data_IF_240200924102
#
_entry.id   IF_240200924102
#
_cell.length_a   1.000
_cell.length_b   1.000
_cell.length_c   1.000
_cell.angle_alpha   90.00
_cell.angle_beta   90.00
_cell.angle_gamma   90.00
#
_symmetry.space_group_name_H-M   'P 1'
#
loop_
_entity.id
_entity.type
_entity.pdbx_description
1 polymer ?
#
# COMPACT_ATOMS: atom_id res chain seq x y z
N UNK A 1 -22.63 4.46 -11.41
CA UNK A 1 -21.76 5.05 -11.01
C UNK A 1 -20.66 4.09 -12.30
N UNK A 2 -19.64 5.03 -13.40
CA UNK A 2 -18.67 4.56 -14.61
C UNK A 2 -17.90 3.32 -14.09
N UNK A 3 -17.93 1.97 -15.16
CA UNK A 3 -17.07 1.31 -15.46
C UNK A 3 -15.93 1.92 -14.88
N UNK A 4 -14.95 1.41 -14.50
CA UNK A 4 -13.76 2.08 -14.56
C UNK A 4 -12.55 2.00 -15.86
N UNK A 5 -12.50 2.96 -16.79
CA UNK A 5 -11.45 3.39 -17.94
C UNK A 5 -10.21 3.39 -17.07
N UNK A 6 -9.26 2.35 -17.43
CA UNK A 6 -8.19 2.36 -16.91
C UNK A 6 -7.48 3.56 -17.42
N UNK A 7 -7.29 3.89 -18.95
CA UNK A 7 -6.75 5.00 -19.60
C UNK A 7 -7.50 6.12 -19.50
N UNK A 8 -8.58 6.41 -19.37
CA UNK A 8 -9.53 7.69 -19.01
C UNK A 8 -8.68 8.38 -17.34
N UNK A 9 -8.66 7.00 -16.41
CA UNK A 9 -8.45 7.21 -15.02
C UNK A 9 -7.01 7.84 -15.17
N UNK A 10 -5.84 7.22 -15.77
CA UNK A 10 -4.53 7.53 -15.58
C UNK A 10 -4.56 8.80 -16.81
N UNK A 11 -5.23 9.32 -17.84
CA UNK A 11 -5.42 11.05 -18.21
C UNK A 11 -5.45 11.53 -17.35
N UNK A 12 -7.11 11.12 -16.23
CA UNK A 12 -7.31 11.82 -15.64
C UNK A 12 -6.28 12.43 -14.04
N UNK A 13 -5.67 11.27 -13.91
CA UNK A 13 -4.11 12.00 -12.81
C UNK A 13 -3.03 12.76 -13.68
N UNK A 14 -2.63 12.74 -14.60
CA UNK A 14 -2.14 13.56 -15.42
C UNK A 14 -2.08 15.19 -15.47
N UNK A 15 -3.48 15.62 -15.32
CA UNK A 15 -4.07 16.63 -15.43
C UNK A 15 -4.67 16.84 -14.08
N UNK A 16 -4.44 17.84 -13.61
CA UNK A 16 -5.32 18.58 -12.47
C UNK A 16 -6.74 19.53 -13.00
N UNK A 17 -7.86 19.81 -12.52
CA UNK A 17 -8.86 20.19 -13.04
C UNK A 17 -8.16 22.18 -12.56
N UNK A 18 -9.31 23.07 -12.61
CA UNK A 18 -8.90 24.49 -13.03
C UNK A 18 -9.14 25.05 -11.20
N UNK A 19 -9.97 24.36 -10.82
CA UNK A 19 -10.24 24.49 -9.28
C UNK A 19 -8.91 23.68 -8.31
N UNK A 20 -7.56 22.61 -9.04
CA UNK A 20 -6.94 22.41 -8.13
C UNK A 20 -6.96 22.15 -7.04
N UNK A 21 -7.65 20.99 -6.80
CA UNK A 21 -7.97 20.42 -5.23
C UNK A 21 -7.19 19.29 -4.62
N UNK A 22 -6.02 19.10 -5.45
CA UNK A 22 -5.00 17.95 -4.80
C UNK A 22 -3.73 18.76 -4.56
N UNK A 23 -3.71 19.95 -5.43
CA UNK A 23 -2.45 21.03 -4.94
C UNK A 23 -3.43 21.85 -3.88
N UNK A 24 -4.08 22.04 -3.39
CA UNK A 24 -5.27 22.50 -2.23
C UNK A 24 -4.79 21.69 -1.05
N UNK A 25 -5.45 20.64 -1.49
CA UNK A 25 -5.00 19.53 -0.30
C UNK A 25 -3.62 19.31 -0.07
N UNK A 26 -2.50 19.49 -0.49
CA UNK A 26 -1.02 19.40 -0.70
C UNK A 26 -0.25 20.41 0.37
N UNK A 27 -1.53 21.90 -0.18
CA UNK A 27 -0.72 22.80 0.54
C UNK A 27 -1.45 22.73 2.08
N UNK A 28 -2.57 22.10 2.22
CA UNK A 28 -3.24 22.27 3.50
C UNK A 28 -2.48 21.44 4.48
N UNK A 29 -2.02 20.08 3.73
CA UNK A 29 -1.20 19.36 4.74
C UNK A 29 0.25 19.77 4.75
N UNK A 30 1.03 20.82 4.33
CA UNK A 30 1.84 21.36 4.84
C UNK A 30 1.36 22.44 5.97
N UNK A 31 0.58 23.36 5.97
CA UNK A 31 0.44 24.45 6.24
C UNK A 31 -0.99 24.64 7.24
N UNK A 32 -1.88 23.44 7.41
CA UNK A 32 -3.42 23.45 8.05
C UNK A 32 -3.33 22.69 9.15
N UNK A 33 -4.16 22.87 10.29
CA UNK A 33 -4.66 21.83 11.15
C UNK A 33 -5.18 20.59 10.62
N UNK A 34 -5.12 19.11 11.31
CA UNK A 34 -5.43 18.08 11.00
C UNK A 34 -7.12 17.86 10.31
N UNK A 35 -7.47 18.76 11.00
CA UNK A 35 -9.25 18.85 10.63
C UNK A 35 -9.51 19.26 9.43
N UNK A 36 -8.57 20.47 8.63
CA UNK A 36 -8.44 20.88 7.42
C UNK A 36 -8.24 20.06 6.29
N UNK A 37 -7.22 19.07 6.63
CA UNK A 37 -6.89 18.04 6.20
C UNK A 37 -7.57 17.18 5.64
N UNK A 38 -8.39 16.48 6.80
CA UNK A 38 -9.58 15.57 6.18
C UNK A 38 -10.53 16.32 5.67
N UNK A 39 -11.04 17.59 5.70
CA UNK A 39 -12.18 17.89 5.01
C UNK A 39 -11.38 18.12 3.45
N UNK A 40 -10.65 19.08 3.15
CA UNK A 40 -9.74 19.01 1.88
C UNK A 40 -10.12 17.34 0.96
N UNK A 41 -9.25 16.06 1.81
CA UNK A 41 -9.66 15.33 1.34
C UNK A 41 -10.81 14.49 1.13
N UNK A 42 -11.39 14.58 1.66
CA UNK A 42 -13.45 14.19 1.74
C UNK A 42 -13.50 14.42 0.20
N UNK A 43 -13.08 15.56 0.00
CA UNK A 43 -13.98 16.39 -0.99
C UNK A 43 -13.20 15.64 -2.85
N UNK A 44 -12.32 14.24 -2.38
CA UNK A 44 -11.85 14.30 -3.74
C UNK A 44 -12.28 12.55 -4.35
N UNK A 45 -12.73 12.50 -5.59
CA UNK A 45 -13.17 11.69 -6.33
C UNK A 45 -12.87 10.36 -5.49
N UNK A 46 -13.47 9.45 -5.29
CA UNK A 46 -12.96 7.50 -5.07
C UNK A 46 -12.60 6.93 -6.00
N UNK A 47 -11.65 6.58 -6.35
CA UNK A 47 -11.28 5.92 -7.24
C UNK A 47 -11.51 4.44 -6.93
N UNK A 48 -11.89 3.15 -7.42
CA UNK A 48 -11.91 1.72 -7.07
C UNK A 48 -11.49 0.93 -8.00
N UNK A 49 -10.19 0.75 -7.80
CA UNK A 49 -9.33 -0.18 -8.93
C UNK A 49 -9.73 -1.87 -9.30
N UNK A 50 -10.03 -1.88 -7.99
CA UNK A 50 -10.49 -3.77 -8.01
C UNK A 50 -11.66 -3.87 -8.56
N UNK A 51 -12.89 -3.62 -8.24
CA UNK A 51 -14.04 -3.70 -8.95
C UNK A 51 -15.08 -2.62 -9.15
N UNK A 52 -16.02 -2.98 -10.50
CA UNK A 52 -17.12 -2.18 -10.38
C UNK A 52 -18.60 -1.77 -9.92
N UNK A 53 -18.88 -1.15 -9.38
CA UNK A 53 -19.95 -0.93 -8.27
C UNK A 53 -21.12 -0.61 -9.18
N UNK A 54 -22.51 -1.13 -8.80
CA UNK A 54 -23.63 -0.07 -9.19
C UNK A 54 -24.63 0.22 -8.39
N UNK A 55 -24.96 1.18 -7.36
CA UNK A 55 -25.86 1.27 -5.86
C UNK A 55 -27.16 0.76 -6.83
N UNK A 56 -28.00 0.62 -6.14
CA UNK A 56 -28.91 -0.67 -6.17
C UNK A 56 -30.14 0.24 -5.03
N UNK A 57 -31.30 -0.77 -4.65
CA UNK A 57 -32.16 0.00 -3.71
C UNK A 57 -31.81 -0.75 -2.41
N UNK A 58 -31.44 -1.91 -2.45
CA UNK A 58 -30.86 -2.87 -1.54
C UNK A 58 -29.47 -2.92 -1.25
N UNK A 59 -28.27 -1.94 -1.91
CA UNK A 59 -27.43 -1.66 -1.46
C UNK A 59 -26.67 -1.49 -2.41
N UNK A 60 -24.87 -1.97 -2.56
CA UNK A 60 -23.98 -1.95 -3.63
C UNK A 60 -23.85 -2.98 -4.28
N UNK A 61 -24.31 -3.00 -5.07
CA UNK A 61 -23.99 -4.59 -6.25
C UNK A 61 -22.44 -4.53 -7.03
N UNK A 62 -21.69 -5.48 -6.99
CA UNK A 62 -20.50 -5.63 -7.67
C UNK A 62 -21.17 -6.12 -9.49
N UNK A 63 -20.74 -5.18 -10.23
CA UNK A 63 -20.94 -5.36 -11.88
C UNK A 63 -19.95 -6.05 -12.39
N UNK A 64 -18.77 -5.98 -12.15
CA UNK A 64 -17.42 -6.60 -13.03
C UNK A 64 -16.41 -6.46 -11.57
N UNK A 65 -15.50 -7.77 -11.75
CA UNK A 65 -14.07 -7.67 -11.00
C UNK A 65 -13.37 -7.35 -12.13
N UNK A 66 -12.24 -6.32 -12.09
CA UNK A 66 -11.23 -5.90 -12.82
C UNK A 66 -10.04 -6.43 -12.91
N UNK A 67 -9.50 -7.05 -11.85
CA UNK A 67 -8.52 -8.17 -11.80
C UNK A 67 -7.24 -6.86 -11.27
N UNK A 68 -7.50 -6.14 -11.31
CA UNK A 68 -6.34 -5.01 -10.46
C UNK A 68 -6.03 -4.97 -9.24
N UNK A 69 -5.23 -5.43 -8.64
CA UNK A 69 -4.71 -5.14 -7.15
C UNK A 69 -4.02 -3.81 -6.87
N UNK A 70 -4.64 -2.65 -5.63
CA UNK A 70 -3.08 -1.92 -5.43
C UNK A 70 -2.90 -2.33 -4.19
N UNK A 71 -1.58 -1.30 -4.42
CA UNK A 71 -0.55 -1.59 -2.95
C UNK A 71 -0.43 -0.42 -2.75
N UNK A 72 0.14 -0.36 -1.24
CA UNK A 72 0.65 1.50 -1.26
C UNK A 72 1.48 1.18 -0.22
N UNK A 73 2.58 1.98 -0.38
CA UNK A 73 3.75 2.62 0.30
C UNK A 73 3.49 3.98 0.89
N UNK A 74 3.51 4.44 2.12
CA UNK A 74 2.98 5.56 3.11
C UNK A 74 4.34 6.36 3.47
N UNK A 75 3.61 7.55 4.49
CA UNK A 75 4.87 8.12 5.32
C UNK A 75 6.30 8.33 4.57
N UNK A 76 6.01 8.47 3.40
CA UNK A 76 7.41 9.15 2.37
C UNK A 76 7.43 10.52 3.01
N UNK A 77 8.80 10.84 3.23
CA UNK A 77 8.79 12.19 4.13
C UNK A 77 9.00 13.26 3.00
N UNK A 78 9.45 13.19 1.67
CA UNK A 78 9.65 13.61 0.18
C UNK A 78 9.31 13.39 -0.80
N UNK A 79 9.39 14.48 -1.73
CA UNK A 79 8.99 14.24 -3.47
C UNK A 79 10.35 12.88 -3.46
N UNK A 80 11.54 13.13 -3.04
CA UNK A 80 12.35 12.43 -3.49
C UNK A 80 12.36 11.06 -3.34
N UNK A 81 11.61 10.54 -2.16
CA UNK A 81 11.33 8.94 -2.06
C UNK A 81 10.16 8.70 -2.75
N UNK A 82 9.16 9.77 -3.08
CA UNK A 82 8.14 9.33 -4.10
C UNK A 82 8.40 8.75 -4.95
N UNK A 83 9.58 9.52 -5.70
CA UNK A 83 10.01 9.30 -7.22
C UNK A 83 10.90 8.10 -6.84
N UNK A 84 11.36 8.04 -5.97
CA UNK A 84 12.18 6.62 -5.98
C UNK A 84 11.78 5.51 -5.90
N UNK A 85 10.36 5.20 -4.83
CA UNK A 85 9.83 3.89 -4.94
C UNK A 85 9.07 3.71 -6.48
N UNK A 86 8.47 5.17 -7.18
CA UNK A 86 8.13 4.82 -8.13
C UNK A 86 9.09 4.24 -9.10
N UNK A 87 10.49 4.78 -9.36
CA UNK A 87 11.35 4.15 -10.42
C UNK A 87 11.57 2.72 -10.02
N UNK A 88 11.53 2.21 -8.59
CA UNK A 88 11.66 0.76 -7.89
C UNK A 88 10.75 -0.15 -8.57
N UNK A 89 9.08 0.66 -8.26
CA UNK A 89 8.02 -0.31 -8.85
C UNK A 89 7.95 0.15 -10.21
N UNK A 90 8.43 0.94 -11.16
CA UNK A 90 8.51 0.73 -12.53
C UNK A 90 9.41 -0.12 -13.13
N UNK A 91 10.59 -0.59 -12.58
CA UNK A 91 11.68 -1.61 -12.96
C UNK A 91 11.04 -3.03 -12.83
N UNK A 92 9.22 -3.44 -12.14
CA UNK A 92 9.21 -4.44 -12.11
C UNK A 92 8.05 -4.64 -13.30
N UNK A 93 8.17 -5.94 -14.15
CA UNK A 93 7.38 -6.08 -15.68
C UNK A 93 5.96 -5.89 -14.96
N UNK A 94 5.87 -6.80 -14.46
CA UNK A 94 4.31 -6.58 -13.37
C UNK A 94 3.54 -5.02 -13.55
N UNK A 95 4.32 -4.05 -13.07
CA UNK A 95 3.69 -2.94 -12.43
C UNK A 95 2.91 -2.58 -13.89
N UNK A 96 1.10 -2.16 -13.86
CA UNK A 96 0.33 -1.54 -14.69
C UNK A 96 0.63 0.20 -14.31
N UNK A 97 0.87 0.63 -13.06
CA UNK A 97 0.75 1.89 -12.88
C UNK A 97 1.90 2.27 -11.72
N UNK A 98 1.98 3.50 -11.44
CA UNK A 98 2.86 3.59 -10.04
C UNK A 98 3.00 5.15 -9.90
N UNK A 99 2.24 5.95 -9.34
CA UNK A 99 1.89 7.14 -9.23
C UNK A 99 1.78 7.54 -7.74
N UNK A 100 2.21 9.11 -7.35
CA UNK A 100 2.01 9.50 -6.30
C UNK A 100 0.60 9.77 -5.77
N UNK A 101 0.31 9.26 -4.33
CA UNK A 101 -1.13 9.39 -4.01
C UNK A 101 -1.46 11.08 -3.96
N UNK A 102 -2.61 11.75 -3.31
CA UNK A 102 -3.70 12.83 -2.79
C UNK A 102 -2.64 14.04 -2.07
N UNK A 103 -2.01 13.14 -0.83
CA UNK A 103 -1.34 13.65 0.09
C UNK A 103 -0.08 14.30 -0.53
N UNK A 104 0.85 13.43 -1.56
CA UNK A 104 2.35 13.89 -1.89
C UNK A 104 3.10 13.14 -0.92
N UNK A 105 2.87 12.22 -0.15
CA UNK A 105 3.35 11.49 1.17
C UNK A 105 2.95 9.89 0.40
N UNK A 106 2.36 9.57 -0.10
CA UNK A 106 2.57 8.17 -0.75
C UNK A 106 2.64 7.73 -2.20
N UNK A 107 3.08 6.68 -2.02
CA UNK A 107 2.84 5.95 -3.72
C UNK A 107 2.13 4.73 -3.82
N UNK A 108 1.53 4.62 -4.71
CA UNK A 108 0.12 3.81 -5.18
C UNK A 108 0.55 2.67 -6.35
N UNK A 109 0.69 1.72 -6.15
CA UNK A 109 1.16 0.54 -7.66
C UNK A 109 0.25 -0.13 -7.77
N UNK A 110 -0.36 -0.45 -9.26
CA UNK A 110 -1.09 -1.18 -9.75
C UNK A 110 -0.47 -2.37 -10.25
N UNK A 111 -1.07 -3.60 -10.08
CA UNK A 111 -0.63 -4.49 -10.68
C UNK A 111 -2.14 -5.89 -11.13
N UNK A 112 -1.73 -6.11 -12.13
CA UNK A 112 -3.13 -7.11 -13.07
C UNK A 112 -2.78 -8.93 -12.86
N UNK A 113 -3.75 -9.22 -12.30
CA UNK A 113 -4.34 -10.68 -12.00
C UNK A 113 -5.69 -11.10 -13.00
N UNK A 114 -5.28 -12.37 -13.34
CA UNK A 114 -6.26 -12.87 -13.97
C UNK A 114 -6.07 -14.61 -13.23
N UNK A 115 -6.91 -15.41 -14.13
CA UNK A 115 -7.09 -16.77 -13.76
C UNK A 115 -5.97 -17.34 -14.98
N UNK A 116 -5.35 -18.49 -15.12
CA UNK A 116 -4.22 -19.19 -16.24
C UNK A 116 -5.00 -18.57 -17.50
N UNK A 117 -6.06 -18.83 -17.99
CA UNK A 117 -7.43 -19.00 -19.01
C UNK A 117 -7.70 -17.51 -19.62
N UNK A 118 -7.05 -16.43 -18.71
CA UNK A 118 -7.47 -15.28 -18.73
C UNK A 118 -8.89 -14.78 -18.15
N UNK A 119 -9.41 -15.58 -17.66
CA UNK A 119 -11.01 -15.16 -16.73
C UNK A 119 -10.81 -14.35 -16.48
N UNK A 120 -11.75 -14.22 -15.29
CA UNK A 120 -11.99 -12.79 -13.84
C UNK A 120 -12.89 -14.00 -12.90
N UNK A 121 -12.73 -13.59 -11.76
CA UNK A 121 -14.10 -13.74 -10.82
C UNK A 121 -15.52 -13.41 -11.72
N UNK A 122 -16.60 -13.85 -11.42
CA UNK A 122 -17.95 -13.45 -11.94
C UNK A 122 -18.86 -13.13 -10.76
N UNK A 123 -18.71 -14.04 -9.35
CA UNK A 123 -19.21 -14.29 -8.37
C UNK A 123 -18.50 -12.60 -7.37
N UNK A 124 -19.48 -12.07 -6.54
CA UNK A 124 -18.49 -11.19 -5.50
C UNK A 124 -17.80 -11.99 -4.34
N UNK A 125 -17.99 -13.27 -4.18
CA UNK A 125 -17.70 -14.68 -3.29
C UNK A 125 -16.17 -15.09 -3.88
N UNK A 126 -16.71 -15.39 -5.60
CA UNK A 126 -15.23 -15.63 -5.69
C UNK A 126 -14.10 -14.53 -5.96
N UNK A 127 -14.87 -13.36 -6.03
CA UNK A 127 -13.51 -11.98 -6.25
C UNK A 127 -13.21 -11.78 -5.17
N UNK A 128 -13.90 -11.14 -4.15
CA UNK A 128 -12.99 -11.57 -2.47
C UNK A 128 -11.75 -12.41 -2.32
N UNK A 129 -12.23 -13.94 -2.31
CA UNK A 129 -11.47 -14.82 -2.33
C UNK A 129 -10.17 -14.56 -3.07
N UNK A 130 -10.39 -14.49 -4.62
CA UNK A 130 -9.27 -14.19 -5.29
C UNK A 130 -8.58 -12.96 -5.43
N UNK A 131 -8.96 -11.87 -4.78
CA UNK A 131 -8.24 -10.35 -4.25
C UNK A 131 -7.82 -10.58 -2.91
N UNK A 132 -7.96 -11.28 -2.25
CA UNK A 132 -7.49 -11.22 -1.07
C UNK A 132 -5.98 -12.13 -1.00
N UNK A 133 -6.00 -13.46 -2.02
CA UNK A 133 -4.74 -13.78 -2.65
C UNK A 133 -3.52 -13.04 -3.52
N UNK A 134 -4.71 -12.58 -4.58
CA UNK A 134 -3.89 -11.82 -5.40
C UNK A 134 -2.56 -10.56 -4.15
N UNK A 135 -3.93 -9.80 -3.58
CA UNK A 135 -2.65 -8.82 -2.64
C UNK A 135 -1.94 -10.02 -1.97
N UNK A 136 -1.73 -10.81 -1.51
CA UNK A 136 -0.24 -11.22 -0.96
C UNK A 136 0.44 -11.79 -1.85
N UNK A 137 0.05 -11.85 -2.96
CA UNK A 137 0.89 -12.45 -3.80
C UNK A 137 1.70 -10.92 -4.70
N UNK A 138 1.10 -9.40 -4.65
CA UNK A 138 1.15 -7.98 -5.05
C UNK A 138 2.12 -7.74 -4.21
N UNK A 139 2.06 -7.67 -2.87
CA UNK A 139 3.15 -7.79 -1.78
C UNK A 139 4.25 -8.26 -1.43
N UNK A 140 4.33 -9.56 -1.87
CA UNK A 140 5.45 -10.71 -1.86
C UNK A 140 6.38 -10.51 -2.96
N UNK A 141 5.17 -10.15 -4.23
CA UNK A 141 6.20 -9.81 -5.40
C UNK A 141 6.49 -8.69 -5.52
N UNK A 142 6.35 -7.48 -4.93
CA UNK A 142 6.70 -5.99 -4.81
C UNK A 142 7.89 -5.35 -3.65
N UNK A 143 7.34 -5.98 -2.52
CA UNK A 143 8.54 -5.84 -1.20
C UNK A 143 9.80 -6.02 -1.32
N UNK A 144 10.62 -6.87 -2.16
CA UNK A 144 11.58 -7.29 -2.38
C UNK A 144 12.59 -6.11 -3.24
N UNK A 145 11.40 -5.52 -4.26
CA UNK A 145 12.32 -4.54 -4.98
C UNK A 145 11.98 -2.93 -4.53
N UNK A 146 11.14 -2.85 -3.38
CA UNK A 146 10.98 -1.75 -2.99
C UNK A 146 11.88 -0.99 -1.73
N UNK A 147 12.28 0.04 -1.59
CA UNK A 147 12.82 0.25 -0.44
C UNK A 147 12.62 0.41 0.67
N UNK A 148 11.22 0.83 1.02
CA UNK A 148 10.03 1.18 1.99
C UNK A 148 9.17 -0.04 1.47
N UNK A 149 8.74 -0.26 3.25
CA UNK A 149 7.78 -1.42 3.39
C UNK A 149 5.98 -0.18 2.63
N UNK A 150 5.62 -1.77 2.64
CA UNK A 150 4.52 -1.72 2.15
C UNK A 150 3.35 -1.72 3.32
N UNK A 151 2.56 -0.65 2.97
CA UNK A 151 1.48 -0.77 4.27
C UNK A 151 0.34 -1.35 3.92
N UNK A 152 0.20 -2.63 4.73
CA UNK A 152 -0.19 -3.74 4.92
C UNK A 152 -1.76 -3.44 4.93
N UNK A 153 -2.95 -3.76 4.39
CA UNK A 153 -4.21 -3.46 4.50
C UNK A 153 -4.91 -5.35 4.01
N UNK A 154 -6.53 -5.21 5.17
CA UNK A 154 -7.01 -6.13 4.48
C UNK A 154 -7.44 -5.51 3.57
N UNK A 155 -7.15 -6.72 2.31
CA UNK A 155 -7.58 -6.67 0.92
C UNK A 155 -9.42 -6.64 0.64
N UNK A 156 -10.15 -5.83 0.43
CA UNK A 156 -11.57 -6.00 -0.01
C UNK A 156 -11.76 -4.89 -1.28
N UNK A 157 -12.48 -5.97 -2.30
CA UNK A 157 -13.44 -4.82 -2.95
C UNK A 157 -13.63 -3.80 -3.19
N UNK A 158 -13.95 -3.44 -2.17
CA UNK A 158 -14.02 -1.97 -2.67
C UNK A 158 -12.95 -0.80 -2.13
N UNK A 159 -11.94 -1.47 -1.82
CA UNK A 159 -10.72 -0.62 -1.39
C UNK A 159 -10.52 0.52 -2.31
N UNK A 160 -10.20 1.78 -1.93
CA UNK A 160 -10.38 2.65 -2.81
C UNK A 160 -8.74 3.69 -2.15
N UNK A 161 -8.59 4.31 -3.70
CA UNK A 161 -7.66 5.73 -3.31
C UNK A 161 -8.32 6.47 -3.95
N UNK A 162 -7.99 7.60 -3.39
CA UNK A 162 -8.64 9.43 -4.18
C UNK A 162 -7.65 9.33 -4.90
N UNK A 163 -8.61 10.00 -6.40
CA UNK A 163 -7.86 10.79 -7.39
C UNK A 163 -6.70 11.55 -6.54
N UNK A 164 -5.53 11.44 -7.18
CA UNK A 164 -4.43 12.16 -7.34
C UNK A 164 -4.56 13.01 -8.77
N UNK A 165 -3.25 13.87 -8.78
CA UNK A 165 -2.27 14.36 -9.35
C UNK A 165 -0.87 13.92 -9.43
N UNK A 166 -0.68 13.29 -10.82
CA UNK A 166 0.99 13.29 -10.98
C UNK A 166 1.18 13.22 -12.05
N UNK A 167 1.55 14.67 -13.00
CA UNK A 167 1.72 14.47 -14.59
C UNK A 167 2.85 13.38 -14.75
N UNK A 168 4.11 12.99 -13.62
CA UNK A 168 5.01 11.72 -14.13
C UNK A 168 4.56 10.72 -13.15
N UNK A 169 3.34 9.78 -13.05
CA UNK A 169 3.38 8.82 -13.07
C UNK A 169 3.56 7.91 -14.11
N UNK A 170 3.85 7.00 -13.68
CA UNK A 170 4.29 5.40 -14.56
C UNK A 170 3.10 4.87 -14.82
N UNK A 171 3.33 4.42 -15.85
CA UNK A 171 1.78 3.48 -16.98
C UNK A 171 2.46 2.96 -17.96
N UNK A 172 2.76 1.60 -17.62
CA UNK A 172 2.72 0.96 -18.33
C UNK A 172 1.29 -0.44 -18.90
N UNK A 173 1.03 -0.14 -20.49
CA UNK A 173 -0.59 -0.87 -20.69
C UNK A 173 -0.28 -2.17 -20.90
N UNK A 174 1.20 -2.95 -21.38
CA UNK A 174 1.48 -4.02 -21.58
C UNK A 174 2.79 -4.52 -20.33
N UNK A 175 2.26 -4.07 -19.24
CA UNK A 175 2.84 -4.93 -18.03
C UNK A 175 2.40 -6.72 -17.92
N UNK A 176 3.15 -7.16 -17.51
CA UNK A 176 3.09 -8.80 -17.49
C UNK A 176 1.55 -9.23 -16.83
N UNK A 177 1.08 -9.70 -17.00
CA UNK A 177 -0.11 -10.28 -15.89
C UNK A 177 0.13 -11.47 -14.80
N UNK A 178 -0.22 -10.86 -13.91
CA UNK A 178 0.17 -12.22 -12.93
C UNK A 178 -0.86 -13.20 -12.91
N UNK A 179 -0.59 -14.52 -13.23
CA UNK A 179 -1.33 -15.67 -12.79
C UNK A 179 -1.66 -16.30 -11.70
N UNK A 180 -3.27 -16.46 -11.35
CA UNK A 180 -3.40 -16.76 -10.07
C UNK A 180 -4.06 -18.56 -10.56
N UNK A 181 -3.37 -19.33 -9.59
CA UNK A 181 -3.97 -20.95 -10.48
C UNK A 181 -4.74 -21.01 -9.09
N UNK A 182 -6.38 -22.32 -9.84
CA UNK A 182 -6.63 -22.65 -8.57
C UNK A 182 -6.53 -23.92 -8.16
N UNK A 183 -7.60 -24.28 -7.26
CA UNK A 183 -7.94 -23.59 -6.64
C UNK A 183 -7.99 -22.71 -5.08
N UNK A 184 -8.58 -21.55 -5.40
CA UNK A 184 -8.12 -20.67 -4.09
C UNK A 184 -9.06 -20.75 -2.69
N UNK A 185 -8.67 -20.86 -1.77
CA UNK A 185 -9.30 -20.88 -0.38
C UNK A 185 -9.84 -19.71 0.08
N UNK A 186 -10.67 -18.77 0.85
CA UNK A 186 -10.49 -17.93 2.17
C UNK A 186 -9.20 -17.64 3.07
N UNK A 187 -8.33 -16.57 2.94
CA UNK A 187 -7.50 -16.99 4.18
C UNK A 187 -8.01 -16.28 5.26
N UNK A 188 -7.70 -17.24 6.09
CA UNK A 188 -8.20 -16.21 7.65
C UNK A 188 -7.85 -15.31 7.63
N UNK A 189 -7.88 -14.55 8.88
CA UNK A 189 -8.07 -12.98 9.28
C UNK A 189 -6.96 -12.84 10.04
N UNK A 190 -6.73 -13.98 10.92
CA UNK A 190 -5.85 -13.70 11.64
C UNK A 190 -4.28 -14.06 11.25
N UNK A 191 -4.21 -15.07 10.83
CA UNK A 191 -2.53 -15.61 9.91
C UNK A 191 -2.79 -14.90 8.68
N UNK A 192 -3.64 -13.67 8.01
CA UNK A 192 -3.06 -13.00 6.98
C UNK A 192 -1.67 -11.72 7.18
N UNK A 193 -1.93 -11.22 8.24
CA UNK A 193 -1.04 -10.57 8.36
C UNK A 193 0.24 -10.61 9.21
N UNK A 194 0.24 -11.63 9.85
CA UNK A 194 1.30 -12.34 10.20
C UNK A 194 2.29 -13.39 9.21
N UNK A 195 1.22 -13.80 8.37
CA UNK A 195 1.84 -14.61 7.49
C UNK A 195 2.81 -13.45 6.62
N UNK A 196 2.09 -12.77 5.80
CA UNK A 196 2.64 -12.07 4.76
C UNK A 196 4.02 -11.06 5.58
N UNK A 197 3.69 -10.44 7.04
CA UNK A 197 4.81 -9.57 7.34
C UNK A 197 5.90 -10.93 7.52
N UNK A 198 6.38 -12.16 7.77
CA UNK A 198 6.91 -12.84 7.53
C UNK A 198 7.60 -13.22 6.68
N UNK A 199 6.71 -13.23 5.81
CA UNK A 199 7.28 -13.65 4.01
C UNK A 199 8.04 -12.67 3.92
N UNK A 200 7.55 -11.37 3.95
CA UNK A 200 8.21 -9.96 3.31
C UNK A 200 9.17 -9.24 4.39
N UNK A 201 9.46 -10.00 5.70
CA UNK A 201 10.38 -9.10 6.71
C UNK A 201 11.31 -8.55 6.40
N UNK A 202 11.68 -7.18 6.72
CA UNK A 202 13.11 -6.88 5.72
C UNK A 202 14.41 -7.55 6.48
N UNK A 203 14.18 -8.25 8.07
CA UNK A 203 15.04 -8.77 8.45
C UNK A 203 15.70 -10.06 7.95
N UNK A 204 14.70 -10.54 7.13
CA UNK A 204 14.80 -11.78 6.50
C UNK A 204 15.78 -11.45 5.32
N UNK A 205 16.11 -10.60 4.64
CA UNK A 205 17.34 -10.12 3.51
C UNK A 205 18.77 -9.77 4.13
N UNK A 206 18.25 -8.80 5.03
CA UNK A 206 19.16 -8.27 6.12
C UNK A 206 20.77 -9.32 6.24
N UNK A 207 20.07 -10.50 7.01
CA UNK A 207 21.18 -11.46 7.20
C UNK A 207 20.60 -12.86 6.54
N UNK A 208 21.30 -13.21 5.74
CA UNK A 208 21.34 -14.54 5.42
C UNK A 208 21.38 -15.53 6.56
N UNK A 209 20.65 -16.98 6.32
CA UNK A 209 20.89 -18.00 6.99
C UNK A 209 19.97 -17.66 8.52
N UNK A 210 19.15 -16.43 8.51
CA UNK A 210 18.46 -16.79 10.05
C UNK A 210 17.00 -16.74 10.17
N UNK A 211 16.40 -18.23 9.74
CA UNK A 211 15.14 -18.97 9.51
C UNK A 211 14.24 -18.84 10.56
N UNK A 212 14.47 -18.56 11.64
CA UNK A 212 13.90 -18.98 13.55
C UNK A 212 13.41 -17.66 13.83
N UNK A 213 12.31 -17.67 13.97
CA UNK A 213 11.64 -16.78 15.29
C UNK A 213 12.45 -16.35 16.51
N UNK A 214 12.96 -17.20 16.60
CA UNK A 214 13.89 -17.49 18.46
C UNK A 214 15.24 -16.63 18.23
N UNK A 215 15.88 -16.38 16.90
CA UNK A 215 16.89 -15.56 16.05
C UNK A 215 16.61 -14.04 16.19
N UNK A 216 15.58 -13.34 15.59
CA UNK A 216 14.72 -12.70 15.94
C UNK A 216 14.53 -12.06 16.82
N UNK A 217 13.81 -13.03 17.55
CA UNK A 217 13.73 -12.30 19.50
C UNK A 217 14.91 -12.13 19.57
N UNK A 218 15.95 -12.97 19.65
CA UNK A 218 17.56 -12.51 20.25
C UNK A 218 18.49 -11.11 19.42
N UNK A 219 17.55 -10.92 18.27
CA UNK A 219 18.59 -9.70 17.63
C UNK A 219 17.30 -8.41 17.93
N UNK A 220 15.86 -8.57 18.37
CA UNK A 220 15.15 -7.11 18.90
C UNK A 220 15.90 -7.23 20.16
N UNK A 221 16.08 -8.01 21.03
CA UNK A 221 16.64 -8.30 22.42
C UNK A 221 18.14 -7.17 22.61
N UNK A 222 18.88 -7.43 21.29
CA UNK A 222 20.81 -6.76 21.06
C UNK A 222 19.97 -5.28 21.03
N UNK A 223 19.39 -5.36 20.24
CA UNK A 223 19.17 -3.73 19.31
C UNK A 223 18.28 -3.20 20.04
N UNK A 224 17.34 -3.57 21.12
CA UNK A 224 16.80 -2.85 22.06
C UNK A 224 18.31 -2.39 23.46
N UNK A 225 19.08 -3.53 24.10
CA UNK A 225 19.95 -3.53 24.70
C UNK A 225 20.88 -2.15 23.93
N UNK A 226 21.09 -2.21 23.16
CA UNK A 226 21.50 -1.17 22.20
C UNK A 226 21.23 0.26 22.18
N UNK A 227 19.95 0.26 21.91
CA UNK A 227 19.37 1.36 22.36
C UNK A 227 19.20 2.01 23.71
N UNK A 228 18.95 1.16 24.70
CA UNK A 228 19.33 1.65 25.97
C UNK A 228 20.23 2.24 26.60
N UNK A 229 21.40 1.22 26.01
CA UNK A 229 22.47 2.00 26.48
C UNK A 229 23.12 3.29 25.68
N UNK A 230 22.43 3.56 24.26
CA UNK A 230 22.65 4.47 23.71
C UNK A 230 21.97 5.70 24.63
N UNK A 231 20.85 5.84 24.75
CA UNK A 231 20.25 6.52 25.81
C UNK A 231 20.13 6.95 26.67
N UNK A 232 20.74 5.80 27.56
CA UNK A 232 21.55 6.20 28.91
C UNK A 232 22.97 7.08 28.97
N UNK A 233 23.61 6.77 27.88
CA UNK A 233 24.79 7.79 27.46
C UNK A 233 24.19 9.29 27.27
N UNK A 234 23.15 9.52 26.45
CA UNK A 234 22.87 10.94 25.90
C UNK A 234 21.81 11.44 27.26
N UNK A 235 21.56 10.66 28.18
CA UNK A 235 20.25 11.22 29.15
C UNK A 235 21.04 10.31 30.72
N UNK A 236 21.78 10.62 31.34
CA UNK A 236 23.27 10.16 32.20
C UNK A 236 22.12 10.44 33.38
N UNK A 237 20.86 11.58 33.64
CA UNK A 237 20.00 11.49 34.73
C UNK A 237 18.82 10.46 34.44
N UNK A 238 18.33 10.02 33.75
CA UNK A 238 17.41 9.47 33.46
C UNK A 238 17.84 7.53 33.56
N UNK A 239 16.57 6.91 34.57
CA UNK A 239 17.04 5.32 35.00
C UNK A 239 15.95 5.05 34.18
N UNK A 240 16.13 4.39 33.19
CA UNK A 240 14.95 3.55 32.19
C UNK A 240 15.29 1.95 32.74
N UNK A 241 14.00 1.67 33.59
CA UNK A 241 13.51 0.31 34.29
C UNK A 241 13.10 -0.71 33.73
N UNK A 242 12.35 0.16 32.71
CA UNK A 242 11.29 -0.96 31.80
C UNK A 242 10.83 -0.14 30.07
N UNK A 243 10.56 -1.00 29.42
CA UNK A 243 9.66 -0.88 27.88
C UNK A 243 9.19 0.16 27.88
N UNK A 244 8.42 0.57 28.89
CA UNK A 244 7.57 1.95 29.10
C UNK A 244 8.24 3.42 29.27
N UNK A 245 9.39 2.87 29.50
CA UNK A 245 9.92 3.98 30.03
C UNK A 245 10.84 4.72 28.93
N UNK A 246 10.52 3.93 27.93
CA UNK A 246 11.17 4.19 26.27
C UNK A 246 10.02 4.65 25.26
N UNK A 247 8.94 4.55 25.76
CA UNK A 247 7.59 5.18 24.63
C UNK A 247 8.12 6.93 24.57
N UNK A 248 8.05 7.08 25.80
CA UNK A 248 7.80 8.99 25.25
C UNK A 248 9.09 9.70 24.82
N UNK A 249 10.38 8.79 24.90
CA UNK A 249 11.47 9.09 24.03
C UNK A 249 11.90 8.93 22.87
N UNK A 250 10.84 8.10 22.30
CA UNK A 250 10.52 7.20 20.61
C UNK A 250 9.45 8.51 20.19
N UNK A 251 9.22 8.95 20.85
CA UNK A 251 8.31 10.13 20.45
C UNK A 251 8.69 11.31 19.50
N UNK A 252 9.95 11.60 19.70
CA UNK A 252 10.87 12.99 19.12
C UNK A 252 11.16 12.62 17.78
#
# INVERSE_FOLDING_TARGET
MRTLDINLQIEAMKHETKARPISNLRTSIRHASPDCKLEEAQKLTKVIPAANFRKTTNGTQMTAYNGIVQIEVNHLANRTEVNRVKQEAAELTQTLAAFMGSSGHSVKIWLRFTRPDKSLPKSREEAEIFQAHAYRKAVGLCQPALSYAIELKKPTLDQFCRQTYDPELYYNPDSTVIYMRQPLEMPSDTTYKETVQAENSPFKRLIPGYDSFDTLSALFEVALNKAYHSLSELHPNVHLHSDDDLKPLLVL
#
